data_IF_018494714347
#
_entry.id   IF_018494714347
#
_cell.length_a   1.000
_cell.length_b   1.000
_cell.length_c   1.000
_cell.angle_alpha   90.00
_cell.angle_beta   90.00
_cell.angle_gamma   90.00
#
_symmetry.space_group_name_H-M   'P 1'
#
loop_
_entity.id
_entity.type
_entity.pdbx_description
1 polymer ?
#
# COMPACT_ATOMS: atom_id res chain seq x y z
N UNK A 1 -1.89 -9.40 -6.69
CA UNK A 1 -1.57 -10.14 -6.19
C UNK A 1 -2.60 -11.27 -5.44
N UNK A 2 -2.85 -12.30 -6.27
CA UNK A 2 -3.34 -13.45 -5.46
C UNK A 2 -3.59 -15.08 -6.11
N UNK A 3 -2.91 -15.63 -5.34
CA UNK A 3 -2.88 -15.97 -3.42
C UNK A 3 -1.51 -15.58 -3.65
N UNK A 4 -1.19 -14.71 -2.51
CA UNK A 4 0.41 -13.85 -1.88
C UNK A 4 1.11 -14.45 -2.23
N UNK A 5 1.06 -15.88 -1.49
CA UNK A 5 2.31 -17.14 -1.75
C UNK A 5 2.52 -17.41 -2.95
N UNK A 6 1.81 -17.77 -3.62
CA UNK A 6 2.14 -18.23 -4.98
C UNK A 6 3.22 -17.12 -5.62
N UNK A 7 2.47 -15.95 -5.95
CA UNK A 7 3.24 -14.45 -6.26
C UNK A 7 4.24 -14.42 -5.79
N UNK A 8 5.14 -14.68 -4.57
CA UNK A 8 6.08 -14.74 -3.91
C UNK A 8 6.89 -15.73 -4.32
N UNK A 9 6.59 -16.76 -3.96
CA UNK A 9 7.41 -18.08 -4.62
C UNK A 9 7.58 -17.57 -5.86
N UNK A 10 6.99 -17.30 -6.91
CA UNK A 10 7.68 -17.14 -8.09
C UNK A 10 8.48 -15.77 -8.33
N UNK A 11 8.61 -15.11 -7.45
CA UNK A 11 10.01 -13.84 -7.25
C UNK A 11 11.11 -15.08 -6.91
N UNK A 12 11.17 -16.20 -6.36
CA UNK A 12 12.32 -16.81 -6.06
C UNK A 12 12.54 -17.28 -7.24
N UNK A 13 11.60 -18.63 -7.97
CA UNK A 13 11.96 -18.76 -9.27
C UNK A 13 12.87 -18.15 -10.39
N UNK A 14 12.31 -16.49 -10.14
CA UNK A 14 12.34 -15.53 -11.58
C UNK A 14 13.08 -14.87 -11.49
N UNK A 15 13.93 -14.54 -10.08
CA UNK A 15 15.11 -13.97 -9.97
C UNK A 15 16.55 -14.71 -9.75
N UNK A 16 17.80 -13.97 -10.62
CA UNK A 16 18.84 -14.42 -10.51
C UNK A 16 19.46 -14.22 -8.69
N UNK A 17 20.63 -15.26 -7.94
CA UNK A 17 20.85 -15.33 -6.78
C UNK A 17 20.83 -13.62 -6.23
N UNK A 18 21.58 -12.80 -6.68
CA UNK A 18 22.37 -11.38 -6.12
C UNK A 18 20.91 -10.52 -6.56
N UNK A 19 20.02 -10.89 -7.09
CA UNK A 19 18.69 -9.73 -7.18
C UNK A 19 18.39 -9.62 -5.81
N UNK A 20 17.66 -8.44 -6.30
CA UNK A 20 16.93 -7.60 -5.08
C UNK A 20 15.32 -7.25 -5.52
N UNK A 21 14.25 -7.57 -4.21
CA UNK A 21 13.17 -7.71 -4.81
C UNK A 21 12.73 -6.00 -4.04
N UNK A 22 11.83 -5.21 -5.33
CA UNK A 22 11.36 -3.78 -4.71
C UNK A 22 10.17 -3.88 -5.06
N UNK A 23 9.11 -3.78 -4.32
CA UNK A 23 7.51 -3.56 -4.52
C UNK A 23 7.27 -1.79 -3.96
N UNK A 24 6.71 -1.44 -4.90
CA UNK A 24 5.78 0.18 -4.29
C UNK A 24 4.27 -0.71 -4.05
N UNK A 25 3.56 -0.12 -3.26
CA UNK A 25 2.14 -0.47 -3.32
C UNK A 25 1.24 0.79 -2.48
N UNK A 26 0.25 0.55 -2.88
CA UNK A 26 -0.45 1.12 -1.84
C UNK A 26 -0.66 1.09 -0.20
N UNK A 27 -0.30 1.83 0.84
CA UNK A 27 0.30 1.72 1.90
C UNK A 27 -1.07 0.98 2.31
N UNK A 28 -0.71 -0.16 2.86
CA UNK A 28 -2.01 -1.06 3.18
C UNK A 28 -2.54 -0.52 4.59
N UNK A 29 -1.60 -0.12 5.36
CA UNK A 29 -2.70 0.82 6.67
C UNK A 29 -3.61 1.86 6.21
N UNK A 30 -2.98 2.32 5.36
CA UNK A 30 -3.81 4.14 5.35
C UNK A 30 -4.37 4.47 3.87
N UNK A 31 -4.23 3.56 3.10
CA UNK A 31 -4.92 3.56 1.86
C UNK A 31 -5.60 2.10 1.27
N UNK A 32 -6.35 1.27 2.05
CA UNK A 32 -7.32 0.82 1.77
C UNK A 32 -8.41 1.05 1.39
N UNK A 33 -8.55 0.66 -0.34
CA UNK A 33 -10.01 0.62 -0.60
C UNK A 33 -11.49 0.59 -0.25
N UNK A 34 -11.88 1.56 0.11
CA UNK A 34 -12.86 1.45 0.64
C UNK A 34 -13.68 1.44 2.36
N UNK A 35 -12.27 1.14 2.71
CA UNK A 35 -12.04 0.96 4.62
C UNK A 35 -11.00 2.24 5.09
N UNK A 36 -10.66 2.89 4.20
CA UNK A 36 -9.81 4.23 4.61
C UNK A 36 -10.42 5.38 4.13
N UNK A 37 -10.49 6.49 5.01
CA UNK A 37 -11.28 7.46 4.72
C UNK A 37 -10.53 8.85 5.28
N UNK A 38 -10.56 9.83 4.47
CA UNK A 38 -10.47 11.21 5.52
C UNK A 38 -11.42 11.61 6.27
N UNK A 39 -11.15 12.31 7.52
CA UNK A 39 -12.23 13.23 8.25
C UNK A 39 -11.63 13.98 8.64
N UNK A 40 -12.13 14.84 9.67
CA UNK A 40 -12.14 16.02 9.95
C UNK A 40 -12.61 16.27 11.69
N UNK A 41 -11.73 16.59 12.70
CA UNK A 41 -12.22 16.36 14.31
C UNK A 41 -12.26 18.16 14.37
N UNK A 42 -13.17 18.58 14.38
CA UNK A 42 -13.92 19.86 15.02
C UNK A 42 -13.40 20.69 16.40
N UNK A 43 -12.94 19.61 17.15
CA UNK A 43 -12.97 19.73 18.47
C UNK A 43 -10.78 20.11 18.20
N UNK A 44 -10.23 19.08 17.74
CA UNK A 44 -8.87 19.80 17.60
C UNK A 44 -8.29 20.03 16.18
N UNK A 45 -9.33 20.42 15.61
CA UNK A 45 -9.22 21.44 14.31
C UNK A 45 -8.16 20.62 13.34
N UNK A 46 -8.17 19.08 13.72
CA UNK A 46 -7.39 18.49 12.48
C UNK A 46 -7.30 17.56 11.80
N UNK A 47 -7.27 17.07 10.35
CA UNK A 47 -7.49 16.39 9.72
C UNK A 47 -6.84 14.90 10.10
N UNK A 48 -7.30 14.20 10.19
CA UNK A 48 -7.08 12.52 9.99
C UNK A 48 -7.91 11.60 9.21
N UNK A 49 -6.95 10.04 9.34
CA UNK A 49 -7.33 9.36 8.07
C UNK A 49 -7.84 7.83 9.32
N UNK A 50 -9.43 7.61 9.19
CA UNK A 50 -9.79 6.49 9.72
C UNK A 50 -9.57 4.95 8.81
N UNK A 51 -9.37 4.14 9.78
CA UNK A 51 -9.15 3.01 9.38
C UNK A 51 -9.80 2.12 9.74
N UNK A 52 -10.30 0.96 9.03
CA UNK A 52 -11.49 0.14 9.55
C UNK A 52 -11.18 -1.59 9.18
N UNK A 53 -10.85 -2.30 9.76
CA UNK A 53 -10.54 -3.55 9.35
C UNK A 53 -9.30 -4.19 9.09
N UNK A 54 -8.45 -3.34 9.59
CA UNK A 54 -7.04 -3.19 9.22
C UNK A 54 -6.26 -4.73 8.87
N UNK A 55 -6.43 -5.95 9.61
CA UNK A 55 -6.31 -7.09 10.30
C UNK A 55 -6.74 -7.83 9.40
N UNK A 56 -8.25 -7.69 8.66
CA UNK A 56 -9.17 -8.87 7.94
C UNK A 56 -8.43 -8.50 6.09
N UNK A 57 -8.48 -9.53 5.78
CA UNK A 57 -8.07 -9.52 4.41
C UNK A 57 -9.07 -9.22 3.05
N UNK A 58 -9.33 -8.37 2.34
CA UNK A 58 -10.24 -7.89 1.65
C UNK A 58 -9.78 -7.94 0.00
N UNK A 59 -11.01 -9.11 -0.63
CA UNK A 59 -10.23 -8.43 -2.15
C UNK A 59 -11.93 -7.64 -3.14
N UNK A 60 -11.74 -6.12 -3.04
CA UNK A 60 -12.39 -5.50 -3.21
C UNK A 60 -12.66 -4.85 -4.86
N UNK A 61 -13.74 -4.89 -5.50
CA UNK A 61 -13.65 -4.62 -6.98
C UNK A 61 -13.48 -3.10 -7.00
N UNK A 62 -12.90 -2.88 -7.61
CA UNK A 62 -12.29 -1.45 -8.61
C UNK A 62 -13.04 -1.01 -9.80
N UNK A 63 -13.27 0.39 -9.34
CA UNK A 63 -14.01 0.94 -11.08
C UNK A 63 -13.33 0.55 -12.30
N UNK A 64 -13.52 0.41 -13.36
CA UNK A 64 -13.28 0.09 -14.74
C UNK A 64 -12.33 1.40 -14.58
N UNK A 65 -11.27 1.47 -15.15
CA UNK A 65 -10.41 3.14 -15.83
C UNK A 65 -10.46 2.64 -17.36
N UNK A 66 -10.61 3.52 -17.97
CA UNK A 66 -10.77 4.01 -19.50
C UNK A 66 -11.66 2.97 -20.33
N UNK A 67 -12.56 2.67 -19.78
CA UNK A 67 -13.78 1.43 -20.14
C UNK A 67 -13.19 -0.12 -20.26
N UNK A 68 -12.13 -0.42 -19.42
CA UNK A 68 -11.88 -1.86 -19.79
C UNK A 68 -12.34 -2.56 -18.28
N UNK A 69 -12.05 -3.97 -17.76
CA UNK A 69 -12.48 -4.91 -17.35
C UNK A 69 -12.34 -4.39 -15.80
N UNK A 70 -13.32 -4.58 -14.86
CA UNK A 70 -13.25 -4.16 -13.48
C UNK A 70 -12.30 -5.22 -13.44
N UNK A 71 -11.10 -4.40 -12.51
CA UNK A 71 -9.88 -5.02 -11.60
C UNK A 71 -10.47 -5.49 -10.15
N UNK A 72 -9.64 -6.24 -9.98
CA UNK A 72 -9.58 -6.59 -8.14
C UNK A 72 -8.50 -5.91 -7.67
N UNK A 73 -8.52 -5.18 -6.13
CA UNK A 73 -7.76 -5.34 -5.25
C UNK A 73 -7.67 -6.08 -4.42
N UNK A 74 -6.58 -6.41 -3.71
CA UNK A 74 -5.80 -7.08 -2.55
C UNK A 74 -5.96 -6.45 -1.27
N UNK A 75 -6.39 -6.32 -0.66
CA UNK A 75 -5.68 -5.55 1.50
C UNK A 75 -5.36 -6.51 2.06
N UNK A 76 -4.30 -6.50 2.89
CA UNK A 76 -4.10 -7.59 3.86
C UNK A 76 -2.96 -6.89 4.23
N UNK A 77 -2.51 -7.00 5.75
CA UNK A 77 -1.94 -5.89 6.91
C UNK A 77 -0.22 -5.95 6.03
N UNK A 78 0.26 -5.13 6.51
CA UNK A 78 1.47 -5.17 6.44
C UNK A 78 2.27 -6.55 6.08
N UNK A 79 2.12 -7.09 7.53
CA UNK A 79 2.79 -8.18 7.84
C UNK A 79 2.76 -9.62 7.21
N UNK A 80 1.63 -9.64 6.27
CA UNK A 80 1.21 -10.63 5.23
C UNK A 80 2.35 -10.51 4.48
N UNK A 81 3.17 -9.37 3.73
CA UNK A 81 3.97 -9.01 2.73
C UNK A 81 5.11 -9.14 3.34
N UNK A 82 5.75 -9.06 5.16
CA UNK A 82 6.51 -9.18 5.62
C UNK A 82 7.10 -10.46 5.69
N UNK A 83 5.83 -11.16 6.28
CA UNK A 83 6.53 -12.84 6.62
C UNK A 83 6.21 -13.62 5.12
N UNK A 84 5.01 -13.36 4.01
CA UNK A 84 5.02 -14.18 2.96
C UNK A 84 6.92 -13.94 1.98
N UNK A 85 7.55 -13.34 2.30
CA UNK A 85 8.78 -12.78 1.74
C UNK A 85 9.80 -13.56 2.89
N UNK A 86 9.50 -13.30 3.82
CA UNK A 86 10.54 -14.20 4.81
C UNK A 86 10.06 -16.18 4.45
N UNK A 87 9.24 -16.13 4.32
CA UNK A 87 8.56 -17.95 3.78
C UNK A 87 9.44 -18.31 2.78
N UNK A 88 9.88 -17.21 1.36
CA UNK A 88 10.14 -17.49 0.37
C UNK A 88 11.18 -17.00 0.22
N UNK A 89 12.52 -17.36 1.54
CA UNK A 89 13.79 -16.63 1.38
C UNK A 89 13.84 -15.47 1.32
N UNK A 90 13.70 -14.70 1.62
CA UNK A 90 13.58 -13.11 1.63
C UNK A 90 13.55 -12.97 2.72
N UNK A 91 15.33 -11.63 3.23
CA UNK A 91 14.81 -10.88 4.17
C UNK A 91 14.50 -9.46 3.70
N UNK A 92 13.37 -8.74 3.68
CA UNK A 92 12.90 -7.45 3.85
C UNK A 92 14.20 -6.75 4.65
N UNK A 93 15.07 -6.08 3.92
CA UNK A 93 16.34 -4.65 4.75
C UNK A 93 15.73 -3.54 4.65
N UNK A 94 15.05 -2.61 3.49
CA UNK A 94 14.30 -1.43 3.83
C UNK A 94 12.87 -1.23 3.59
N UNK A 95 12.43 -0.55 4.33
CA UNK A 95 11.15 0.28 4.13
C UNK A 95 11.10 1.79 4.00
N UNK A 96 9.94 1.65 3.17
CA UNK A 96 9.78 3.37 3.20
C UNK A 96 8.36 3.56 2.71
N UNK A 97 7.94 4.26 3.78
CA UNK A 97 6.65 5.02 3.64
C UNK A 97 6.45 6.44 3.07
N UNK A 98 5.80 6.18 2.31
CA UNK A 98 5.55 7.60 1.01
C UNK A 98 4.36 8.31 1.41
N UNK A 99 4.41 9.76 1.44
CA UNK A 99 3.01 10.52 1.84
C UNK A 99 2.76 10.74 0.35
N UNK A 100 1.65 11.67 0.09
CA UNK A 100 0.92 11.77 -1.04
C UNK A 100 2.36 12.84 -1.68
N UNK A 101 1.97 13.51 -2.84
CA UNK A 101 2.31 14.38 -3.59
C UNK A 101 1.73 15.69 -2.96
N UNK A 102 2.87 16.74 -2.68
CA UNK A 102 2.25 18.12 -2.10
C UNK A 102 1.12 19.08 -3.11
N UNK A 103 0.05 19.05 -2.99
CA UNK A 103 -1.47 19.77 -3.54
C UNK A 103 -0.81 20.61 -4.82
N UNK A 104 0.32 21.50 -4.74
CA UNK A 104 0.84 21.88 -6.29
C UNK A 104 1.35 21.29 -7.24
N UNK A 105 2.50 19.54 -7.18
CA UNK A 105 2.36 18.46 -7.56
C UNK A 105 1.26 18.03 -8.00
N UNK A 106 0.33 17.82 -7.66
CA UNK A 106 -1.39 16.87 -7.71
C UNK A 106 -1.61 17.00 -9.06
N UNK A 107 -1.74 15.96 -10.24
CA UNK A 107 -2.89 16.28 -11.08
C UNK A 107 -4.31 16.24 -10.39
N UNK A 108 -5.16 17.64 -11.02
CA UNK A 108 -6.75 17.65 -10.87
C UNK A 108 -6.63 18.36 -9.57
N UNK A 109 -5.87 18.95 -8.66
CA UNK A 109 -6.21 20.28 -7.71
C UNK A 109 -6.41 19.83 -6.72
N UNK A 110 -7.65 18.97 -6.07
CA UNK A 110 -8.12 18.77 -4.91
C UNK A 110 -7.14 18.04 -3.66
N UNK A 111 -6.67 18.85 -3.25
CA UNK A 111 -5.88 18.17 -1.67
C UNK A 111 -7.46 17.85 -0.69
N UNK A 112 -7.14 16.39 -0.82
CA UNK A 112 -7.82 15.45 0.60
C UNK A 112 -7.24 15.49 1.80
N UNK A 113 -7.82 16.79 2.97
CA UNK A 113 -7.15 16.99 3.91
C UNK A 113 -6.12 18.02 3.80
N UNK A 114 -5.76 18.47 5.23
CA UNK A 114 -4.90 19.82 5.64
C UNK A 114 -3.39 19.26 5.15
N UNK A 115 -2.44 20.25 5.16
CA UNK A 115 -1.35 20.04 4.40
C UNK A 115 -0.37 19.22 5.26
N UNK A 116 -0.34 19.17 6.71
CA UNK A 116 -0.08 18.54 7.68
C UNK A 116 -0.34 16.65 7.32
N UNK A 117 -1.14 16.96 7.31
CA UNK A 117 -1.97 15.57 7.03
C UNK A 117 -1.56 14.97 5.91
N UNK A 118 -1.23 15.52 4.79
CA UNK A 118 -1.15 15.12 3.47
C UNK A 118 0.30 14.55 3.59
N UNK A 119 1.31 15.47 4.11
CA UNK A 119 2.96 15.31 4.49
C UNK A 119 3.05 13.96 5.49
N UNK A 120 2.37 13.72 6.51
CA UNK A 120 2.79 12.78 7.42
C UNK A 120 1.91 11.30 7.35
N UNK A 121 0.65 11.36 6.23
CA UNK A 121 0.09 10.31 6.33
C UNK A 121 0.20 9.67 5.20
N UNK A 122 1.07 8.27 5.55
CA UNK A 122 1.99 7.85 4.16
C UNK A 122 0.59 7.04 3.07
N UNK A 123 0.67 7.04 1.74
CA UNK A 123 -0.32 6.61 1.28
C UNK A 123 0.12 5.02 0.22
N UNK A 124 1.40 5.56 0.19
CA UNK A 124 2.41 4.08 -0.55
C UNK A 124 3.46 3.68 0.18
N UNK A 125 3.49 2.50 -0.01
CA UNK A 125 4.65 1.85 0.65
C UNK A 125 5.76 1.20 -0.23
N UNK A 126 6.97 1.46 0.46
CA UNK A 126 7.72 1.06 -0.55
C UNK A 126 8.63 -0.19 0.82
N UNK A 127 9.03 -1.54 -0.07
CA UNK A 127 9.65 -2.33 0.50
C UNK A 127 10.99 -3.04 -0.15
N UNK A 128 11.85 -3.09 0.06
CA UNK A 128 13.13 -3.63 -0.19
C UNK A 128 13.27 -5.43 0.76
N UNK A 129 13.73 -6.02 -0.16
CA UNK A 129 14.06 -7.63 -0.08
C UNK A 129 15.29 -8.09 -0.60
N UNK A 130 16.10 -8.62 0.01
CA UNK A 130 17.03 -9.48 -0.19
C UNK A 130 17.02 -10.95 -0.12
N UNK A 131 17.78 -11.85 -1.09
CA UNK A 131 17.32 -13.43 -0.61
C UNK A 131 18.79 -14.02 0.16
N UNK A 132 18.15 -14.31 1.36
CA UNK A 132 18.76 -14.75 2.37
C UNK A 132 20.21 -16.01 1.92
#
# INVERSE_FOLDING_TARGET
MDPLDDVVRGIDWALKPAARVVLLMTHPAFRQPRHSGWGFDEGRKLTYRRIDGYLTELAVPMKSLGGGLPTRSFHRPISAYINALADAGFATDAMLEIPDLPPDRRPGNVARGDARANAEIPIFLGLRANRR
#
